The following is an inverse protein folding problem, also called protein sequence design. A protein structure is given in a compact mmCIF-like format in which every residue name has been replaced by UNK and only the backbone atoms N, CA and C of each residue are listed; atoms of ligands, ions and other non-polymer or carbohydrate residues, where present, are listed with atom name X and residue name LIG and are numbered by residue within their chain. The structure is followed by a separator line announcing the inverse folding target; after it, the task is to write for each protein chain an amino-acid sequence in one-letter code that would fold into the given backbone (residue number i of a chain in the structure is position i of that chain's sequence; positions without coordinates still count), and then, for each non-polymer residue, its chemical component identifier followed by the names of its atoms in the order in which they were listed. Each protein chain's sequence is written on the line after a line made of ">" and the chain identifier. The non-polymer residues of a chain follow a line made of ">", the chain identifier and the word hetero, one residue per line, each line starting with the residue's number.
data_IF_115562821305
#
_entry.id   IF_115562821305
#
_cell.length_a   1.000
_cell.length_b   1.000
_cell.length_c   1.000
_cell.angle_alpha   90.00
_cell.angle_beta   90.00
_cell.angle_gamma   90.00
#
_symmetry.space_group_name_H-M   'P 1'
#
loop_
_entity.id
_entity.type
_entity.pdbx_description
1 polymer ?
#
# COMPACT_ATOMS: atom_id res chain seq x y z
N UNK A 1 1.18 -14.69 12.83
CA UNK A 1 1.34 -14.93 14.40
C UNK A 1 2.34 -16.23 14.19
N UNK A 2 3.15 -16.22 15.23
CA UNK A 2 4.16 -17.05 15.71
C UNK A 2 3.75 -17.94 16.83
N UNK A 3 3.23 -19.19 17.01
CA UNK A 3 2.50 -19.59 17.95
C UNK A 3 3.31 -19.93 18.83
N UNK A 4 5.11 -19.88 18.59
CA UNK A 4 5.99 -20.75 19.14
C UNK A 4 6.73 -20.16 20.25
N UNK A 5 6.24 -18.86 20.18
CA UNK A 5 6.75 -17.56 20.76
C UNK A 5 5.67 -17.38 22.20
N UNK A 6 6.20 -17.52 23.75
CA UNK A 6 5.34 -17.03 24.31
C UNK A 6 4.45 -15.72 23.83
N UNK A 7 3.47 -15.26 24.16
CA UNK A 7 2.81 -13.67 24.19
C UNK A 7 3.73 -13.33 25.51
N UNK A 8 3.57 -13.77 26.87
CA UNK A 8 3.81 -13.03 27.73
C UNK A 8 5.20 -13.16 28.11
N UNK A 9 5.91 -13.26 26.87
CA UNK A 9 7.55 -12.67 27.24
C UNK A 9 7.85 -12.10 25.68
N UNK A 10 7.22 -12.53 24.55
CA UNK A 10 7.31 -11.37 23.51
C UNK A 10 5.72 -11.61 22.72
N UNK A 11 5.16 -10.67 22.77
CA UNK A 11 4.25 -10.39 22.05
C UNK A 11 4.07 -10.28 21.06
N UNK A 12 5.15 -9.19 19.73
CA UNK A 12 5.46 -9.03 19.28
C UNK A 12 5.75 -9.93 18.52
N UNK A 13 6.79 -10.86 18.48
CA UNK A 13 7.44 -12.02 18.07
C UNK A 13 5.89 -13.01 17.99
N UNK A 14 5.18 -13.13 19.13
CA UNK A 14 3.92 -14.13 18.97
C UNK A 14 3.12 -13.57 17.93
N UNK A 15 2.64 -12.24 18.19
CA UNK A 15 1.84 -11.65 16.85
C UNK A 15 2.35 -11.76 15.69
N UNK A 16 3.53 -11.17 15.47
CA UNK A 16 4.04 -10.25 13.90
C UNK A 16 5.19 -11.56 13.55
N UNK A 17 5.81 -12.30 14.00
CA UNK A 17 6.68 -13.07 14.08
C UNK A 17 7.07 -13.88 12.98
N UNK A 18 6.23 -14.70 12.40
CA UNK A 18 5.96 -15.12 11.19
C UNK A 18 6.01 -14.05 10.24
N UNK A 19 5.07 -12.94 9.95
CA UNK A 19 5.20 -12.41 9.60
C UNK A 19 7.10 -11.37 8.95
N UNK A 20 7.38 -11.56 9.87
CA UNK A 20 9.07 -11.44 9.78
C UNK A 20 9.86 -12.11 8.87
N UNK A 21 9.59 -13.15 9.56
CA UNK A 21 10.23 -14.48 9.03
C UNK A 21 10.00 -14.32 7.35
N UNK A 22 8.84 -14.09 6.82
CA UNK A 22 8.74 -14.36 5.45
C UNK A 22 7.97 -13.76 4.33
N UNK A 23 8.21 -11.80 5.08
CA UNK A 23 7.98 -11.01 4.27
C UNK A 23 10.14 -10.29 3.95
N UNK A 24 10.05 -10.11 2.83
CA UNK A 24 11.03 -9.00 2.31
C UNK A 24 11.13 -7.71 2.07
N UNK A 25 11.81 -6.73 2.64
CA UNK A 25 11.43 -5.87 2.20
C UNK A 25 12.17 -5.39 0.77
N UNK A 26 11.29 -5.12 -0.48
CA UNK A 26 11.38 -5.00 -1.83
C UNK A 26 12.29 -3.96 -1.97
N UNK A 27 13.26 -3.70 -2.89
CA UNK A 27 14.87 -2.69 -3.21
C UNK A 27 14.22 -1.59 -3.58
N UNK A 28 12.99 -1.30 -3.63
CA UNK A 28 12.11 0.28 -3.67
C UNK A 28 11.35 0.74 -2.46
N UNK A 29 11.47 0.17 -1.39
CA UNK A 29 11.23 0.19 -0.11
C UNK A 29 12.26 0.41 1.31
N UNK A 30 12.27 1.03 2.15
CA UNK A 30 13.06 0.97 3.50
C UNK A 30 12.49 0.27 4.68
N UNK A 31 11.28 -0.10 4.71
CA UNK A 31 10.10 -1.17 5.61
C UNK A 31 9.29 -1.43 4.93
N UNK A 32 8.41 -2.51 5.31
CA UNK A 32 7.44 -2.73 5.32
C UNK A 32 6.76 -3.32 6.69
N UNK A 33 5.23 -2.86 6.58
CA UNK A 33 4.03 -3.13 7.80
C UNK A 33 3.19 -3.47 7.11
N UNK A 34 2.29 -3.61 7.78
CA UNK A 34 0.47 -3.42 7.42
C UNK A 34 0.34 -2.13 6.81
N UNK A 35 0.60 -1.17 7.13
CA UNK A 35 -0.27 0.04 6.92
C UNK A 35 0.73 0.14 5.44
N UNK A 36 1.88 0.15 5.09
CA UNK A 36 2.47 0.03 3.63
C UNK A 36 1.86 -0.55 2.58
N UNK A 37 1.50 -2.04 3.27
CA UNK A 37 0.51 -3.44 2.46
C UNK A 37 -0.79 -2.88 2.26
N UNK A 38 -1.45 -1.81 2.86
CA UNK A 38 -2.31 -1.13 2.65
C UNK A 38 -2.28 0.08 1.71
N UNK A 39 -1.54 0.63 2.07
CA UNK A 39 -1.04 2.31 1.10
C UNK A 39 -0.99 1.65 -0.23
N UNK A 40 0.08 0.50 -0.57
CA UNK A 40 0.30 -0.20 -2.00
C UNK A 40 -1.00 -0.29 -2.58
N UNK A 41 -2.26 -1.01 -1.92
CA UNK A 41 -3.02 -1.72 -2.29
C UNK A 41 -3.69 -0.38 -2.65
N UNK A 42 -4.11 0.29 -1.74
CA UNK A 42 -4.73 2.06 -1.87
C UNK A 42 -4.17 2.75 -3.50
N UNK A 43 -2.59 2.94 -3.44
CA UNK A 43 -2.65 3.78 -4.71
C UNK A 43 -2.31 2.42 -6.07
N UNK A 44 -2.66 1.21 -5.96
CA UNK A 44 -2.76 1.02 -7.24
C UNK A 44 -4.78 1.00 -7.59
N UNK A 45 -5.08 0.97 -6.79
CA UNK A 45 -6.67 1.89 -6.75
C UNK A 45 -7.09 3.12 -7.04
N UNK A 46 -5.96 3.82 -6.62
CA UNK A 46 -5.87 5.51 -7.30
C UNK A 46 -5.63 5.52 -8.50
N UNK A 47 -4.70 4.43 -8.89
CA UNK A 47 -3.75 4.50 -10.14
C UNK A 47 -4.64 3.89 -11.16
N UNK A 48 -5.39 3.49 -11.18
CA UNK A 48 -6.45 2.87 -12.07
C UNK A 48 -7.90 3.96 -12.25
N UNK A 49 -7.89 4.77 -11.43
CA UNK A 49 -9.23 5.64 -11.38
C UNK A 49 -8.29 6.86 -11.89
N UNK A 50 -7.04 6.70 -11.65
CA UNK A 50 -6.86 8.16 -12.70
C UNK A 50 -6.07 7.79 -14.06
N UNK A 51 -5.91 6.42 -14.44
CA UNK A 51 -5.35 5.94 -15.74
C UNK A 51 -6.43 5.95 -16.50
N UNK A 52 -7.70 6.19 -16.22
CA UNK A 52 -9.47 6.38 -16.65
C UNK A 52 -9.11 7.43 -17.89
N UNK A 53 -9.44 7.72 -18.82
CA UNK A 53 -10.09 9.20 -19.84
C UNK A 53 -10.77 10.16 -19.02
N UNK A 54 -10.74 11.04 -19.19
CA UNK A 54 -11.25 12.03 -18.57
C UNK A 54 -12.78 12.26 -19.25
N UNK A 55 -14.01 12.23 -18.73
CA UNK A 55 -15.11 12.08 -19.00
C UNK A 55 -15.62 13.30 -19.18
N UNK A 56 -16.32 13.55 -20.29
CA UNK A 56 -17.10 14.87 -21.10
C UNK A 56 -17.81 15.84 -19.63
N UNK A 57 -18.82 14.90 -19.07
CA UNK A 57 -18.91 15.95 -18.02
C UNK A 57 -18.51 15.47 -16.28
N UNK A 58 -17.05 15.40 -16.34
CA UNK A 58 -16.25 15.15 -15.18
C UNK A 58 -16.18 16.13 -14.11
N UNK A 59 -16.51 16.25 -13.06
CA UNK A 59 -16.40 17.52 -12.08
C UNK A 59 -15.12 17.73 -12.45
N UNK A 60 -14.37 19.21 -12.59
CA UNK A 60 -12.98 20.04 -12.93
C UNK A 60 -12.22 19.27 -11.80
N UNK A 61 -12.61 18.90 -10.68
CA UNK A 61 -11.36 18.66 -9.60
C UNK A 61 -10.64 17.03 -10.16
N UNK A 62 -11.52 16.14 -10.69
CA UNK A 62 -11.21 15.36 -10.92
C UNK A 62 -10.44 14.98 -12.59
N UNK A 63 -10.98 15.79 -13.13
CA UNK A 63 -10.08 16.21 -14.70
C UNK A 63 -8.97 16.43 -14.39
N UNK A 64 -8.80 17.90 -13.54
CA UNK A 64 -7.51 18.10 -12.90
C UNK A 64 -6.59 17.42 -12.79
N UNK A 65 -7.00 16.42 -11.49
CA UNK A 65 -6.12 15.46 -11.16
C UNK A 65 -5.88 14.63 -12.26
N UNK A 66 -6.67 14.09 -13.25
CA UNK A 66 -6.29 12.76 -14.18
C UNK A 66 -4.97 13.53 -15.18
N UNK A 67 -5.22 14.77 -15.50
CA UNK A 67 -4.48 15.43 -16.59
C UNK A 67 -3.08 15.69 -16.06
N UNK A 68 -2.92 16.05 -14.77
CA UNK A 68 -2.18 16.30 -13.96
C UNK A 68 -1.19 15.15 -13.31
N UNK A 69 -1.52 13.92 -13.21
CA UNK A 69 -1.04 12.39 -13.51
C UNK A 69 -0.39 11.83 -14.54
N UNK A 70 -1.48 12.55 -15.82
CA UNK A 70 -0.74 11.78 -17.00
C UNK A 70 0.25 12.40 -17.71
N UNK A 71 0.80 13.86 -16.76
CA UNK A 71 1.58 15.09 -17.04
C UNK A 71 2.82 14.25 -16.75
N UNK A 72 3.03 13.26 -15.45
CA UNK A 72 3.78 13.19 -15.15
C UNK A 72 4.00 11.94 -15.34
N UNK A 73 3.27 10.81 -15.13
CA UNK A 73 3.90 9.42 -16.07
C UNK A 73 4.56 9.38 -17.10
#
# INVERSE_FOLDING_TARGET
>A
MDDKADPCDDFYDFACGSFVKHTRIPDDKTSVNTFSIITDQLQEQIRTLLDEPVAENEPKPFALAKTLYQACM
#
